data_IF_454888675299
#
_entry.id   IF_454888675299
#
_cell.length_a   1.000
_cell.length_b   1.000
_cell.length_c   1.000
_cell.angle_alpha   90.00
_cell.angle_beta   90.00
_cell.angle_gamma   90.00
#
_symmetry.space_group_name_H-M   'P 1'
#
loop_
_entity.id
_entity.type
_entity.pdbx_description
1 polymer ?
#
# COMPACT_ATOMS: atom_id res chain seq x y z
N UNK A 1 -1.81 12.39 -12.60
CA UNK A 1 -2.78 13.79 -11.59
C UNK A 1 -1.11 14.42 -10.96
N UNK A 2 -0.75 15.58 -10.41
CA UNK A 2 0.02 16.45 -10.39
C UNK A 2 -0.17 16.40 -8.63
N UNK A 3 1.07 15.92 -8.01
CA UNK A 3 1.15 16.06 -6.75
C UNK A 3 1.43 17.70 -6.55
N UNK A 4 0.42 18.44 -5.88
CA UNK A 4 0.79 20.41 -5.53
C UNK A 4 1.30 19.94 -4.22
N UNK A 5 2.66 20.33 -3.97
CA UNK A 5 3.52 20.50 -3.21
C UNK A 5 2.25 21.70 -1.88
N UNK A 6 2.60 21.06 -1.11
CA UNK A 6 1.97 22.76 0.13
C UNK A 6 3.00 24.06 0.04
N UNK A 7 2.35 24.74 -0.04
CA UNK A 7 2.94 26.41 0.20
C UNK A 7 3.87 26.29 1.38
N UNK A 8 5.09 26.60 0.79
CA UNK A 8 6.74 26.78 1.58
C UNK A 8 6.26 27.62 2.17
N UNK A 9 6.14 27.45 4.17
CA UNK A 9 5.91 28.89 5.30
C UNK A 9 7.09 28.53 6.49
N UNK A 10 8.11 29.79 5.55
CA UNK A 10 9.21 30.19 6.79
C UNK A 10 8.80 30.59 7.78
N UNK A 11 8.89 30.04 8.86
CA UNK A 11 8.57 30.97 10.38
C UNK A 11 10.28 31.28 10.72
N UNK A 12 9.99 32.55 11.41
CA UNK A 12 11.17 32.67 12.41
C UNK A 12 10.78 32.77 14.02
N UNK A 13 11.46 31.98 14.30
CA UNK A 13 11.59 31.71 15.80
C UNK A 13 13.00 32.31 16.30
N UNK A 14 12.53 33.28 17.39
CA UNK A 14 13.40 34.01 18.26
C UNK A 14 13.48 33.22 19.58
N UNK A 15 14.87 32.70 19.75
CA UNK A 15 15.65 31.88 21.08
C UNK A 15 16.45 33.24 21.84
N UNK A 16 16.08 33.24 23.13
CA UNK A 16 16.73 33.67 24.22
C UNK A 16 18.26 33.15 24.36
N UNK A 17 19.25 33.21 24.25
CA UNK A 17 20.50 32.79 24.74
C UNK A 17 21.44 33.75 25.80
N UNK A 18 21.86 33.66 27.01
CA UNK A 18 22.36 33.99 27.78
C UNK A 18 23.95 34.01 27.49
N UNK A 19 24.80 34.78 27.32
CA UNK A 19 25.94 35.10 26.47
C UNK A 19 26.81 34.45 27.68
N UNK A 20 26.45 34.69 29.23
CA UNK A 20 27.44 33.85 30.05
C UNK A 20 26.37 33.36 31.66
N UNK A 21 26.74 32.71 31.87
CA UNK A 21 25.98 32.10 33.49
C UNK A 21 26.24 32.95 34.45
N UNK A 22 24.84 33.93 34.48
CA UNK A 22 24.68 35.11 35.64
C UNK A 22 24.62 36.08 35.21
N UNK A 23 24.47 36.65 34.22
CA UNK A 23 25.04 37.85 33.35
C UNK A 23 23.15 38.49 33.20
N UNK A 24 22.75 39.46 33.28
CA UNK A 24 21.42 40.19 32.86
C UNK A 24 21.41 40.38 31.28
N UNK A 25 22.71 40.08 30.49
CA UNK A 25 22.75 40.22 29.35
C UNK A 25 22.00 39.29 28.71
N UNK A 26 20.49 38.64 27.98
CA UNK A 26 20.41 38.25 27.00
C UNK A 26 20.48 38.83 25.82
N UNK A 27 20.93 38.03 24.89
CA UNK A 27 20.82 38.34 23.46
C UNK A 27 19.91 36.90 22.19
N UNK A 28 18.91 37.69 21.78
CA UNK A 28 17.88 37.41 21.35
C UNK A 28 18.46 37.10 19.76
N UNK A 29 18.87 35.63 19.11
CA UNK A 29 18.93 35.13 18.19
C UNK A 29 17.73 34.49 17.42
N UNK A 30 17.68 35.00 16.00
CA UNK A 30 16.40 34.67 15.70
C UNK A 30 17.07 33.19 14.74
N UNK A 31 16.63 32.30 14.61
CA UNK A 31 17.15 30.90 13.95
C UNK A 31 15.80 30.81 12.97
N UNK A 32 16.67 30.45 11.30
CA UNK A 32 15.68 29.79 10.39
C UNK A 32 15.21 28.50 10.90
N UNK A 33 14.32 27.93 11.60
CA UNK A 33 13.72 26.84 11.58
C UNK A 33 13.29 26.52 10.24
N UNK A 34 14.07 25.17 9.46
CA UNK A 34 13.87 25.08 7.82
C UNK A 34 12.97 23.30 8.60
N UNK A 35 12.26 23.10 7.66
CA UNK A 35 11.39 21.92 8.18
C UNK A 35 12.14 20.69 8.14
N UNK A 36 11.72 20.23 9.37
CA UNK A 36 12.50 18.80 9.32
C UNK A 36 12.07 18.22 7.81
N UNK A 37 13.78 17.72 7.41
CA UNK A 37 13.40 16.77 6.04
C UNK A 37 12.36 15.78 6.31
N UNK A 38 11.46 15.76 5.48
CA UNK A 38 10.36 14.31 5.25
C UNK A 38 10.77 13.23 6.01
N UNK A 39 9.93 13.36 7.10
CA UNK A 39 10.02 12.38 7.68
C UNK A 39 10.09 11.12 6.98
N UNK A 40 10.74 10.28 7.60
CA UNK A 40 11.28 8.49 6.65
C UNK A 40 10.00 8.02 7.06
N UNK A 41 8.56 8.05 7.85
CA UNK A 41 7.65 7.90 7.86
C UNK A 41 6.35 8.16 6.81
N UNK A 42 6.89 9.50 6.07
CA UNK A 42 5.92 9.91 5.02
C UNK A 42 6.55 9.46 3.64
N UNK A 43 7.91 8.92 4.11
CA UNK A 43 8.40 8.38 2.83
C UNK A 43 8.41 7.16 2.51
N UNK A 44 7.74 6.16 3.41
CA UNK A 44 7.57 4.99 3.28
C UNK A 44 5.87 4.85 3.27
N UNK A 45 5.38 5.69 3.74
CA UNK A 45 4.02 5.86 3.33
C UNK A 45 3.37 6.17 1.97
N UNK A 46 4.63 7.05 1.68
CA UNK A 46 4.45 7.05 -0.05
C UNK A 46 4.69 6.20 -1.09
N UNK A 47 5.92 5.19 -0.66
CA UNK A 47 6.20 4.12 -1.49
C UNK A 47 5.05 2.98 -1.09
N UNK A 48 4.83 3.13 0.10
CA UNK A 48 3.09 1.92 0.17
C UNK A 48 2.17 2.21 -0.23
N UNK A 49 1.82 3.69 -0.62
CA UNK A 49 1.27 4.01 -1.73
C UNK A 49 1.03 4.32 -2.92
N UNK A 50 2.25 4.11 -3.28
CA UNK A 50 2.77 3.64 -4.72
C UNK A 50 2.89 2.24 -5.12
N UNK A 51 3.54 1.15 -4.35
CA UNK A 51 3.00 0.03 -4.19
C UNK A 51 1.49 -0.74 -4.11
N UNK A 52 0.76 -0.29 -3.61
CA UNK A 52 -0.68 -0.44 -3.65
C UNK A 52 -1.36 -0.01 -4.83
N UNK A 53 -1.08 0.81 -5.52
CA UNK A 53 -1.74 1.36 -6.80
C UNK A 53 -0.81 0.85 -8.15
N UNK A 54 0.16 0.71 -7.65
CA UNK A 54 1.20 -0.58 -9.35
C UNK A 54 0.16 -2.03 -8.90
N UNK A 55 0.20 -2.29 -7.98
CA UNK A 55 -0.61 -3.92 -7.46
C UNK A 55 -1.97 -3.50 -8.36
N UNK A 56 -2.88 -2.36 -7.71
CA UNK A 56 -4.58 -2.45 -8.07
C UNK A 56 -4.30 -2.25 -9.71
N UNK A 57 -3.34 -1.72 -10.67
CA UNK A 57 -2.92 -1.39 -11.89
C UNK A 57 -3.12 -2.69 -12.57
N UNK A 58 -1.78 -3.37 -11.94
CA UNK A 58 -1.91 -4.63 -12.34
C UNK A 58 -2.95 -5.84 -12.32
N UNK A 59 -3.66 -5.52 -11.09
CA UNK A 59 -4.97 -6.39 -10.62
C UNK A 59 -5.86 -6.13 -11.58
N UNK A 60 -6.44 -4.62 -11.92
CA UNK A 60 -7.22 -4.46 -13.14
C UNK A 60 -7.16 -4.52 -14.48
N UNK A 61 -5.36 -4.51 -14.53
CA UNK A 61 -5.26 -4.67 -16.24
C UNK A 61 -5.30 -6.27 -16.75
N UNK A 62 -4.55 -7.12 -15.56
CA UNK A 62 -4.85 -8.44 -15.39
C UNK A 62 -6.41 -8.34 -15.68
N UNK A 63 -7.31 -8.08 -16.57
CA UNK A 63 -8.54 -8.11 -16.97
C UNK A 63 -9.53 -9.11 -15.70
N UNK A 64 -10.47 -8.72 -14.92
CA UNK A 64 -11.31 -9.04 -14.21
C UNK A 64 -11.93 -10.20 -15.28
N UNK A 65 -12.09 -10.61 -16.41
CA UNK A 65 -12.76 -10.84 -17.28
C UNK A 65 -11.60 -12.81 -17.16
N UNK A 66 -11.02 -12.67 -16.98
CA UNK A 66 -9.96 -13.61 -16.96
C UNK A 66 -10.28 -15.02 -15.29
N UNK A 67 -10.33 -13.93 -14.37
CA UNK A 67 -11.02 -14.93 -12.97
C UNK A 67 -12.27 -14.76 -13.51
N UNK A 68 -12.88 -14.12 -14.11
CA UNK A 68 -14.55 -14.43 -14.46
C UNK A 68 -14.85 -15.45 -14.98
N UNK A 69 -13.94 -15.69 -16.54
CA UNK A 69 -14.06 -16.85 -17.70
C UNK A 69 -13.47 -17.87 -17.24
N UNK A 70 -12.72 -18.22 -16.23
CA UNK A 70 -12.35 -19.27 -15.42
C UNK A 70 -13.98 -19.75 -14.32
N UNK A 71 -14.04 -18.81 -13.57
CA UNK A 71 -15.13 -18.96 -12.42
C UNK A 71 -16.65 -19.47 -13.37
N UNK A 72 -16.79 -18.37 -14.46
CA UNK A 72 -17.77 -18.87 -15.12
C UNK A 72 -17.76 -20.32 -15.98
N UNK A 73 -16.71 -20.86 -15.57
CA UNK A 73 -16.56 -22.37 -16.64
C UNK A 73 -17.60 -23.50 -15.85
N UNK A 74 -17.95 -23.92 -16.53
CA UNK A 74 -18.82 -25.25 -15.03
C UNK A 74 -17.68 -26.10 -15.06
N UNK A 75 -17.27 -26.71 -16.08
CA UNK A 75 -15.90 -27.79 -16.12
C UNK A 75 -14.76 -27.20 -14.96
N UNK A 76 -14.61 -25.58 -14.63
CA UNK A 76 -13.54 -25.21 -13.90
C UNK A 76 -14.11 -25.48 -12.11
N UNK A 77 -15.20 -25.02 -12.43
CA UNK A 77 -15.96 -24.84 -11.19
C UNK A 77 -16.46 -26.57 -10.51
N UNK A 78 -16.46 -27.65 -11.29
CA UNK A 78 -16.81 -29.00 -10.81
C UNK A 78 -15.68 -29.80 -10.81
N UNK A 79 -14.32 -28.61 -11.31
CA UNK A 79 -13.05 -29.63 -11.08
C UNK A 79 -12.61 -29.63 -9.57
N UNK A 80 -13.11 -28.08 -9.34
CA UNK A 80 -12.29 -27.69 -8.13
C UNK A 80 -13.31 -28.37 -6.54
N UNK A 81 -14.90 -28.36 -7.03
CA UNK A 81 -15.25 -29.27 -6.05
C UNK A 81 -14.92 -30.31 -6.08
N UNK A 82 -14.59 -31.42 -7.16
CA UNK A 82 -14.07 -32.59 -6.91
C UNK A 82 -12.53 -32.81 -6.00
N UNK A 83 -11.33 -31.54 -6.55
CA UNK A 83 -10.55 -31.69 -5.87
C UNK A 83 -10.73 -31.34 -4.00
N UNK A 84 -12.15 -30.52 -3.87
CA UNK A 84 -11.79 -30.27 -2.83
C UNK A 84 -12.50 -31.86 -1.46
N UNK A 85 -13.52 -32.13 -2.19
CA UNK A 85 -14.05 -33.65 -1.81
C UNK A 85 -12.68 -34.58 -1.58
N UNK A 86 -11.67 -34.78 -2.59
CA UNK A 86 -10.74 -35.37 -2.60
C UNK A 86 -9.91 -34.99 -1.06
N UNK A 87 -9.81 -33.95 -1.14
CA UNK A 87 -8.96 -33.46 0.46
C UNK A 87 -9.67 -33.34 1.27
N UNK A 88 -10.83 -33.83 1.44
CA UNK A 88 -11.91 -34.11 2.68
C UNK A 88 -11.56 -35.81 2.78
N UNK A 89 -10.99 -36.09 2.06
CA UNK A 89 -10.81 -38.46 1.96
C UNK A 89 -12.11 -38.43 1.50
N UNK A 90 -12.80 -37.82 0.70
CA UNK A 90 -13.84 -38.84 -0.23
C UNK A 90 -13.37 -38.92 -1.43
N UNK A 91 -13.74 -40.67 -1.60
CA UNK A 91 -13.47 -41.28 -3.40
C UNK A 91 -14.27 -40.58 -4.22
N UNK A 92 -13.46 -40.14 -5.92
CA UNK A 92 -14.15 -39.86 -6.62
C UNK A 92 -14.23 -41.03 -8.02
N UNK A 93 -15.65 -41.00 -8.20
CA UNK A 93 -16.14 -41.78 -9.54
C UNK A 93 -15.44 -41.82 -10.42
N UNK A 94 -14.43 -42.00 -11.65
CA UNK A 94 -13.74 -41.85 -12.71
C UNK A 94 -15.45 -41.04 -13.69
N UNK A 95 -16.51 -41.81 -13.61
CA UNK A 95 -17.49 -41.33 -14.77
C UNK A 95 -18.06 -40.34 -14.19
N UNK A 96 -18.02 -39.42 -13.15
CA UNK A 96 -18.53 -38.46 -12.35
C UNK A 96 -17.52 -37.26 -12.81
N UNK A 97 -16.18 -37.85 -13.15
CA UNK A 97 -15.01 -36.57 -14.13
C UNK A 97 -15.18 -36.95 -15.65
N UNK A 98 -15.51 -37.60 -16.04
CA UNK A 98 -15.77 -37.87 -17.45
C UNK A 98 -17.13 -37.08 -17.72
N UNK A 99 -17.86 -37.29 -17.02
CA UNK A 99 -19.68 -36.31 -17.29
C UNK A 99 -19.33 -34.95 -16.78
N UNK A 100 -18.42 -34.36 -16.45
CA UNK A 100 -18.30 -33.06 -16.25
C UNK A 100 -16.95 -32.25 -17.30
N UNK A 101 -15.97 -32.95 -18.03
CA UNK A 101 -15.49 -32.91 -19.12
C UNK A 101 -15.77 -32.42 -20.65
N UNK A 102 -17.26 -32.84 -20.79
CA UNK A 102 -17.76 -32.64 -22.16
C UNK A 102 -18.99 -31.31 -21.81
#
# INVERSE_FOLDING_TARGET
YCLKNPPYKYQWVDKEVLITEGSPVTTTKGYMETYKNVSQDIHDQLNAEAEAEVVQIILTGIDNDIYSTVDACPNACEMWKAIERLKQGESINVLDLETNMY
#
